data_IF_827073709352
#
_entry.id   IF_827073709352
#
_cell.length_a   1.000
_cell.length_b   1.000
_cell.length_c   1.000
_cell.angle_alpha   90.00
_cell.angle_beta   90.00
_cell.angle_gamma   90.00
#
_symmetry.space_group_name_H-M   'P 1'
#
loop_
_entity.id
_entity.type
_entity.pdbx_description
1 polymer ?
#
# COMPACT_ATOMS: atom_id res chain seq x y z
N UNK A 1 45.75 1.04 -7.58
CA UNK A 1 45.46 1.96 -6.50
C UNK A 1 43.81 1.76 -6.89
N UNK A 2 43.21 0.80 -6.53
CA UNK A 2 41.69 0.83 -6.91
C UNK A 2 40.39 1.86 -5.94
N UNK A 3 39.79 2.75 -6.48
CA UNK A 3 38.94 4.07 -5.84
C UNK A 3 38.09 3.19 -5.40
N UNK A 4 37.98 2.54 -4.29
CA UNK A 4 36.24 2.39 -3.52
C UNK A 4 35.09 3.36 -3.79
N UNK A 5 34.33 3.52 -4.38
CA UNK A 5 33.24 4.05 -4.49
C UNK A 5 31.86 3.97 -3.69
N UNK A 6 32.01 5.03 -2.60
CA UNK A 6 31.77 4.97 -1.22
C UNK A 6 30.14 5.30 -1.99
N UNK A 7 29.50 4.03 -1.17
CA UNK A 7 27.29 4.45 -1.73
C UNK A 7 26.90 4.96 -0.65
N UNK A 8 26.67 6.83 -0.90
CA UNK A 8 26.14 7.21 0.19
C UNK A 8 24.45 7.08 0.30
N UNK A 9 24.48 5.97 1.85
CA UNK A 9 23.28 5.55 2.33
C UNK A 9 21.86 6.93 1.97
N UNK A 10 21.34 6.96 1.38
CA UNK A 10 20.00 8.35 1.43
C UNK A 10 19.02 8.05 2.57
N UNK A 11 19.68 9.40 3.38
CA UNK A 11 18.29 10.07 4.55
C UNK A 11 17.38 9.42 4.14
N UNK A 12 16.66 8.45 5.38
CA UNK A 12 15.64 8.14 5.66
C UNK A 12 14.39 9.41 5.55
N UNK A 13 13.41 9.37 4.58
CA UNK A 13 12.69 10.64 5.06
C UNK A 13 11.98 10.75 6.42
N UNK A 14 10.90 11.40 6.12
CA UNK A 14 10.28 11.59 7.52
C UNK A 14 9.71 10.50 8.52
N UNK A 15 9.70 10.38 9.92
CA UNK A 15 8.91 8.93 10.72
C UNK A 15 7.42 9.30 9.82
N UNK A 16 7.26 7.73 9.27
CA UNK A 16 6.17 7.69 8.32
C UNK A 16 4.70 7.93 9.94
N UNK A 17 3.63 8.86 8.82
CA UNK A 17 2.63 9.69 10.23
C UNK A 17 1.64 8.88 9.80
N UNK A 18 1.58 7.83 9.13
CA UNK A 18 0.69 7.04 8.98
C UNK A 18 -0.15 6.22 10.45
N UNK A 19 -0.86 6.25 10.79
CA UNK A 19 -1.86 5.42 11.98
C UNK A 19 -2.00 4.03 11.59
N UNK A 20 -1.39 2.58 12.24
CA UNK A 20 -1.33 1.61 11.31
C UNK A 20 -0.08 1.08 11.77
N UNK A 21 0.15 -0.47 10.87
CA UNK A 21 1.22 -1.39 10.43
C UNK A 21 0.99 -1.31 9.09
N UNK A 22 2.37 -1.13 8.68
CA UNK A 22 2.35 -0.64 6.92
C UNK A 22 2.66 -1.99 6.70
N UNK A 23 1.58 -2.81 5.90
CA UNK A 23 1.32 -3.67 4.96
C UNK A 23 1.74 -4.07 3.71
N UNK A 24 2.82 -4.25 3.19
CA UNK A 24 3.28 -4.16 1.85
C UNK A 24 2.87 -5.67 0.85
N UNK A 25 1.76 -5.92 -0.14
CA UNK A 25 1.21 -7.04 -0.80
C UNK A 25 1.57 -6.71 -2.34
N UNK A 26 1.94 -7.94 -2.78
CA UNK A 26 2.36 -7.91 -4.04
C UNK A 26 1.17 -8.19 -4.72
N UNK A 27 0.38 -7.68 -5.32
CA UNK A 27 -1.20 -8.12 -6.03
C UNK A 27 -1.23 -8.61 -7.63
N UNK A 28 -1.63 -9.36 -8.08
CA UNK A 28 -1.53 -10.01 -9.90
C UNK A 28 -2.14 -8.97 -10.09
N UNK A 29 -2.51 -8.50 -11.15
CA UNK A 29 -2.90 -7.37 -12.52
C UNK A 29 -4.30 -7.69 -12.67
N UNK A 30 -4.98 -8.98 -12.33
CA UNK A 30 -6.27 -8.96 -12.36
C UNK A 30 -7.05 -8.90 -11.17
N UNK A 31 -6.23 -8.79 -9.35
CA UNK A 31 -6.69 -8.68 -8.49
C UNK A 31 -6.57 -7.32 -8.12
N UNK A 32 -5.60 -6.64 -8.94
CA UNK A 32 -5.36 -5.16 -9.10
C UNK A 32 -6.33 -4.21 -9.53
N UNK A 33 -6.96 -4.72 -10.92
CA UNK A 33 -8.08 -4.59 -11.35
C UNK A 33 -9.69 -4.48 -10.86
N UNK A 34 -10.12 -5.63 -10.51
CA UNK A 34 -11.25 -6.23 -9.22
C UNK A 34 -10.91 -4.88 -8.44
N UNK A 35 -10.21 -5.38 -7.46
CA UNK A 35 -10.03 -3.99 -6.82
C UNK A 35 -10.45 -2.71 -6.98
N UNK A 36 -9.67 -1.74 -7.73
CA UNK A 36 -9.90 -0.60 -8.57
C UNK A 36 -11.42 -0.29 -8.92
N UNK A 37 -11.84 -1.21 -9.47
CA UNK A 37 -13.56 -1.74 -9.94
C UNK A 37 -14.14 -1.59 -8.71
N UNK A 38 -13.80 -2.22 -7.40
CA UNK A 38 -15.00 -2.26 -7.23
C UNK A 38 -15.00 -0.72 -6.14
N UNK A 39 -13.54 -0.17 -5.78
CA UNK A 39 -13.12 1.18 -5.38
C UNK A 39 -14.06 1.87 -5.70
N UNK A 40 -13.96 2.25 -7.75
CA UNK A 40 -15.10 2.95 -8.02
C UNK A 40 -16.71 3.25 -8.60
N UNK A 41 -16.86 1.56 -7.99
CA UNK A 41 -18.52 1.60 -7.55
C UNK A 41 -18.85 1.78 -6.09
N UNK A 42 -18.19 2.34 -5.15
CA UNK A 42 -18.30 2.86 -3.92
C UNK A 42 -19.25 4.69 -4.45
N UNK A 43 -19.82 4.53 -2.95
CA UNK A 43 -20.60 6.00 -3.22
C UNK A 43 -19.28 7.61 -3.17
N UNK A 44 -18.26 7.47 -1.91
CA UNK A 44 -17.22 7.47 -1.92
C UNK A 44 -15.86 7.71 -2.47
N UNK A 45 -15.52 6.69 -3.32
CA UNK A 45 -15.08 5.81 -4.01
C UNK A 45 -12.96 6.52 -3.58
N UNK A 46 -12.96 5.25 -2.03
CA UNK A 46 -12.55 5.16 -1.67
C UNK A 46 -11.03 5.04 -2.32
N UNK A 47 -10.11 5.46 -1.46
CA UNK A 47 -8.86 5.21 -2.31
C UNK A 47 -7.70 4.02 -1.77
N UNK A 48 -7.46 3.19 -2.63
CA UNK A 48 -7.00 1.59 -2.54
C UNK A 48 -7.12 1.49 -1.36
N UNK A 49 -5.71 2.02 0.02
CA UNK A 49 -5.69 1.53 1.34
C UNK A 49 -6.98 1.41 2.05
N UNK A 50 -7.89 2.01 1.69
CA UNK A 50 -9.02 2.53 1.90
C UNK A 50 -10.30 1.41 1.87
N UNK A 51 -10.32 0.82 0.52
CA UNK A 51 -10.91 -0.21 -0.26
C UNK A 51 -10.50 -1.21 0.24
N UNK A 52 -9.08 -1.81 0.77
CA UNK A 52 -8.91 -3.10 1.30
C UNK A 52 -8.90 -3.06 2.58
N UNK A 53 -8.89 -1.95 3.09
CA UNK A 53 -9.32 -2.21 4.39
C UNK A 53 -10.82 -2.35 4.61
N UNK A 54 -11.93 -2.03 3.90
CA UNK A 54 -13.49 -2.45 3.88
C UNK A 54 -13.44 -3.35 3.22
N UNK A 55 -12.54 -4.21 2.42
CA UNK A 55 -12.68 -5.42 2.02
C UNK A 55 -12.68 -6.28 3.35
N UNK A 56 -11.49 -5.69 3.99
CA UNK A 56 -10.97 -7.08 4.95
C UNK A 56 -11.74 -6.73 6.50
N UNK A 57 -12.49 -5.91 6.44
CA UNK A 57 -13.81 -5.41 7.66
C UNK A 57 -14.80 -6.12 7.29
N UNK A 58 -15.08 -6.30 6.13
CA UNK A 58 -16.33 -6.95 5.61
C UNK A 58 -16.04 -8.96 5.86
N UNK A 59 -14.86 -9.24 4.82
CA UNK A 59 -14.45 -10.85 4.77
C UNK A 59 -14.42 -11.79 6.45
N UNK A 60 -13.55 -10.88 6.98
CA UNK A 60 -13.15 -11.01 8.53
C UNK A 60 -14.17 -10.42 9.72
N UNK A 61 -15.04 -11.03 10.13
CA UNK A 61 -16.11 -11.13 10.92
C UNK A 61 -15.09 -11.70 12.29
N UNK A 62 -15.05 -11.11 13.15
CA UNK A 62 -14.43 -12.18 14.61
C UNK A 62 -15.60 -11.06 15.52
#
# INVERSE_FOLDING_TARGET
>A
MTEQETLLARKRGPKPTGKGVQVVVRLQPAQLAALDLWAAAQADSPSRPEAVRRIIGKALVV
#
